data_IF_367082955758
#
_entry.id   IF_367082955758
#
_cell.length_a   1.000
_cell.length_b   1.000
_cell.length_c   1.000
_cell.angle_alpha   90.00
_cell.angle_beta   90.00
_cell.angle_gamma   90.00
#
_symmetry.space_group_name_H-M   'P 1'
#
loop_
_entity.id
_entity.type
_entity.pdbx_description
1 polymer ?
#
# COMPACT_ATOMS: atom_id res chain seq x y z
N UNK A 1 -19.21 -45.94 -34.78
CA UNK A 1 -18.34 -44.69 -34.29
C UNK A 1 -17.51 -46.00 -33.08
N UNK A 2 -16.19 -46.26 -33.33
CA UNK A 2 -15.87 -46.73 -31.93
C UNK A 2 -15.60 -46.04 -31.26
N UNK A 3 -16.26 -45.87 -29.45
CA UNK A 3 -15.88 -44.93 -28.17
C UNK A 3 -14.90 -45.85 -27.96
N UNK A 4 -14.00 -44.55 -27.78
CA UNK A 4 -12.80 -45.37 -27.17
C UNK A 4 -13.05 -45.86 -25.72
N UNK A 5 -12.32 -47.70 -25.33
CA UNK A 5 -12.27 -47.55 -23.98
C UNK A 5 -11.60 -46.93 -23.14
N UNK A 6 -12.27 -45.65 -22.53
CA UNK A 6 -11.81 -45.13 -21.40
C UNK A 6 -11.37 -45.62 -20.25
N UNK A 7 -9.91 -45.32 -19.90
CA UNK A 7 -9.41 -46.02 -18.70
C UNK A 7 -10.15 -45.21 -17.46
N UNK A 8 -11.27 -45.86 -17.66
CA UNK A 8 -12.33 -44.52 -16.17
C UNK A 8 -11.33 -43.83 -15.07
N UNK A 9 -10.40 -45.02 -14.41
CA UNK A 9 -9.57 -44.74 -13.34
C UNK A 9 -8.54 -43.35 -14.05
N UNK A 10 -7.51 -43.73 -15.12
CA UNK A 10 -6.72 -42.64 -15.40
C UNK A 10 -7.23 -41.70 -16.10
N UNK A 11 -8.59 -41.49 -16.11
CA UNK A 11 -9.52 -40.41 -16.71
C UNK A 11 -9.73 -39.44 -15.92
N UNK A 12 -9.92 -39.96 -14.49
CA UNK A 12 -10.48 -39.73 -13.11
C UNK A 12 -9.08 -39.19 -12.28
N UNK A 13 -7.80 -39.53 -12.32
CA UNK A 13 -6.47 -39.14 -11.77
C UNK A 13 -6.02 -38.01 -12.70
N UNK A 14 -6.03 -38.09 -13.82
CA UNK A 14 -5.82 -37.10 -14.96
C UNK A 14 -6.48 -35.54 -14.36
N UNK A 15 -7.86 -36.02 -14.61
CA UNK A 15 -8.72 -34.54 -14.33
C UNK A 15 -8.55 -34.17 -12.81
N UNK A 16 -8.71 -35.28 -11.88
CA UNK A 16 -7.95 -34.70 -10.36
C UNK A 16 -6.69 -33.70 -9.72
N UNK A 17 -6.01 -34.58 -10.83
CA UNK A 17 -4.29 -33.26 -11.22
C UNK A 17 -4.54 -32.26 -11.66
N UNK A 18 -5.19 -32.08 -12.80
CA UNK A 18 -5.24 -30.74 -13.16
C UNK A 18 -6.30 -29.81 -12.68
N UNK A 19 -7.36 -30.25 -11.87
CA UNK A 19 -8.17 -29.24 -10.90
C UNK A 19 -7.26 -29.08 -9.94
N UNK A 20 -6.61 -29.81 -8.90
CA UNK A 20 -5.73 -29.59 -8.02
C UNK A 20 -4.28 -28.75 -8.64
N UNK A 21 -3.90 -28.75 -9.43
CA UNK A 21 -3.04 -27.48 -10.05
C UNK A 21 -3.52 -26.48 -9.94
N UNK A 22 -4.91 -26.51 -11.09
CA UNK A 22 -5.23 -24.91 -11.14
C UNK A 22 -5.55 -24.43 -9.94
N UNK A 23 -6.36 -25.09 -8.21
CA UNK A 23 -6.59 -24.98 -7.60
C UNK A 23 -5.61 -24.31 -6.55
N UNK A 24 -4.24 -24.75 -6.73
CA UNK A 24 -2.91 -23.94 -6.11
C UNK A 24 -2.82 -23.10 -6.76
N UNK A 25 -2.50 -23.07 -8.40
CA UNK A 25 -1.88 -21.74 -8.98
C UNK A 25 -3.05 -20.73 -8.97
N UNK A 26 -4.51 -20.75 -9.00
CA UNK A 26 -5.01 -19.98 -8.29
C UNK A 26 -4.99 -19.46 -6.83
N UNK A 27 -5.11 -20.44 -6.19
CA UNK A 27 -4.68 -19.95 -4.00
C UNK A 27 -3.63 -19.24 -4.33
N UNK A 28 -2.11 -19.45 -4.87
CA UNK A 28 -1.23 -18.77 -4.98
C UNK A 28 -0.92 -17.59 -5.39
N UNK A 29 -2.05 -17.37 -6.64
CA UNK A 29 -2.13 -15.48 -7.04
C UNK A 29 -2.78 -15.40 -6.54
N UNK A 30 -4.15 -15.59 -5.57
CA UNK A 30 -4.97 -14.55 -4.80
C UNK A 30 -3.93 -14.14 -3.47
N UNK A 31 -3.50 -15.42 -2.72
CA UNK A 31 -3.06 -15.02 -1.74
C UNK A 31 -1.35 -13.45 -2.23
N UNK A 32 -0.75 -13.97 -3.60
CA UNK A 32 0.49 -13.30 -3.67
C UNK A 32 -0.46 -11.31 -3.81
N UNK A 33 -1.65 -11.70 -5.02
CA UNK A 33 -2.34 -9.93 -5.30
C UNK A 33 -2.52 -9.42 -4.13
N UNK A 34 -3.31 -10.04 -3.13
CA UNK A 34 -3.37 -9.39 -2.10
C UNK A 34 -2.43 -9.27 -1.30
N UNK A 35 -1.16 -10.10 -0.83
CA UNK A 35 -0.24 -9.65 0.19
C UNK A 35 0.45 -8.70 -0.30
N UNK A 36 1.11 -8.66 -1.40
CA UNK A 36 2.17 -8.25 -2.17
C UNK A 36 1.43 -6.68 -2.54
N UNK A 37 0.34 -6.30 -3.12
CA UNK A 37 -0.31 -5.23 -3.63
C UNK A 37 0.14 -4.66 -2.48
N UNK A 38 -1.46 -4.80 -1.70
CA UNK A 38 -1.88 -4.14 -0.50
C UNK A 38 -0.64 -3.85 0.64
N UNK A 39 0.38 -4.90 0.96
CA UNK A 39 1.52 -4.48 1.80
C UNK A 39 1.88 -3.46 1.35
N UNK A 40 2.47 -3.80 -0.49
CA UNK A 40 3.49 -2.77 -0.88
C UNK A 40 2.94 -0.97 -1.19
N UNK A 41 1.64 -1.04 -1.45
CA UNK A 41 0.42 0.51 -1.52
C UNK A 41 0.44 1.04 0.42
N UNK A 42 0.48 0.05 1.57
CA UNK A 42 0.55 0.38 2.93
C UNK A 42 1.91 0.79 3.11
N UNK A 43 2.94 0.37 2.65
CA UNK A 43 4.72 0.65 2.54
C UNK A 43 4.64 2.13 1.99
N UNK A 44 4.19 1.88 0.51
CA UNK A 44 4.56 3.65 0.63
C UNK A 44 3.90 4.51 0.96
N UNK A 45 2.18 4.21 1.71
CA UNK A 45 2.07 5.46 2.48
C UNK A 45 3.03 6.16 3.29
N UNK A 46 2.83 4.66 4.23
CA UNK A 46 3.75 4.82 5.23
C UNK A 46 5.25 5.63 5.02
N UNK A 47 5.64 4.89 4.23
CA UNK A 47 7.24 5.90 3.88
C UNK A 47 6.78 7.85 3.60
N UNK A 48 6.03 7.57 2.41
CA UNK A 48 5.65 9.11 2.18
C UNK A 48 5.14 9.85 3.61
N UNK A 49 4.61 9.46 4.75
CA UNK A 49 3.84 9.80 6.14
C UNK A 49 5.25 10.26 6.61
N UNK A 50 5.90 9.08 6.40
CA UNK A 50 7.57 9.56 7.28
C UNK A 50 8.65 10.34 6.94
N UNK A 51 8.08 10.37 5.25
CA UNK A 51 9.38 11.71 4.89
C UNK A 51 8.62 12.95 5.30
N UNK A 52 7.18 13.45 5.19
CA UNK A 52 6.44 14.47 5.93
C UNK A 52 6.90 14.70 7.00
N UNK A 53 6.68 13.73 7.89
CA UNK A 53 7.01 13.90 9.67
C UNK A 53 8.22 14.04 9.54
N UNK A 54 9.42 13.66 9.00
CA UNK A 54 10.86 14.14 9.16
C UNK A 54 11.22 15.55 8.41
N UNK A 55 10.32 16.10 7.39
CA UNK A 55 10.46 17.08 6.97
C UNK A 55 9.89 18.19 7.99
N UNK A 56 8.91 17.80 8.67
CA UNK A 56 8.03 18.91 9.83
C UNK A 56 8.90 18.72 10.57
N UNK A 57 9.60 18.00 11.24
CA UNK A 57 10.44 18.01 12.52
C UNK A 57 11.86 18.71 12.24
N UNK A 58 11.83 19.44 10.93
CA UNK A 58 12.96 20.02 10.54
C UNK A 58 13.14 20.89 11.62
N UNK A 59 14.27 21.19 12.58
CA UNK A 59 14.49 22.74 12.71
C UNK A 59 14.32 23.79 12.47
N UNK A 60 14.65 23.64 11.21
CA UNK A 60 14.57 25.27 10.11
C UNK A 60 13.07 25.38 10.08
N UNK A 61 11.74 25.34 10.52
CA UNK A 61 10.85 25.64 10.44
C UNK A 61 10.22 26.57 9.09
N UNK A 62 10.59 25.78 7.98
CA UNK A 62 10.09 26.57 7.07
C UNK A 62 9.04 26.03 6.45
N UNK A 63 8.56 26.37 5.78
CA UNK A 63 7.00 25.85 4.95
C UNK A 63 7.75 25.12 3.58
N UNK A 64 7.51 23.72 3.36
CA UNK A 64 7.72 22.63 2.39
C UNK A 64 6.50 22.47 1.98
N UNK A 65 6.71 22.21 0.73
CA UNK A 65 5.79 21.82 -0.41
C UNK A 65 5.36 20.62 -0.97
N UNK A 66 4.22 19.89 -0.73
CA UNK A 66 3.87 18.72 -0.49
C UNK A 66 2.85 18.22 -1.56
N UNK A 67 2.69 17.58 -3.04
CA UNK A 67 2.17 17.19 -4.08
C UNK A 67 1.49 15.82 -3.94
N UNK A 68 0.01 16.42 -3.93
CA UNK A 68 -0.97 15.10 -4.51
C UNK A 68 -1.56 15.09 -5.47
N UNK A 69 -1.12 14.47 -7.20
CA UNK A 69 -1.27 14.47 -7.95
C UNK A 69 -1.31 15.89 -8.41
N UNK A 70 -2.01 16.87 -9.18
CA UNK A 70 -2.12 18.21 -9.92
C UNK A 70 -2.16 19.47 -8.63
N UNK A 71 -2.29 18.50 -7.11
CA UNK A 71 -2.71 20.08 -6.14
C UNK A 71 -1.03 20.00 -5.49
N UNK A 72 -0.99 21.16 -5.67
CA UNK A 72 -0.09 21.56 -4.35
C UNK A 72 -0.43 22.18 -3.50
N UNK A 73 0.23 22.23 -2.27
CA UNK A 73 0.04 22.62 -0.96
C UNK A 73 1.23 23.05 -0.08
N UNK A 74 1.42 24.26 0.73
CA UNK A 74 2.16 24.22 1.27
C UNK A 74 2.17 23.90 3.15
N UNK A 75 3.06 22.88 3.67
CA UNK A 75 2.82 22.57 4.64
C UNK A 75 3.64 23.29 5.81
N UNK A 76 3.55 23.48 6.86
CA UNK A 76 4.38 24.07 8.33
C UNK A 76 3.90 23.01 9.32
N UNK A 77 4.83 23.18 10.53
CA UNK A 77 4.77 22.32 11.51
C UNK A 77 4.01 23.66 12.08
N UNK A 78 2.59 23.13 12.81
CA UNK A 78 1.99 23.80 13.67
C UNK A 78 2.97 24.59 15.18
N UNK A 79 3.58 23.60 15.62
CA UNK A 79 4.91 24.22 16.72
C UNK A 79 5.71 24.88 16.19
N UNK A 80 6.11 25.41 15.10
CA UNK A 80 7.10 26.49 14.30
C UNK A 80 6.58 27.51 14.02
N UNK A 81 4.96 27.35 13.98
CA UNK A 81 4.16 28.53 13.86
C UNK A 81 3.82 29.69 15.36
N UNK A 82 3.60 28.52 16.27
CA UNK A 82 3.61 28.89 17.78
C UNK A 82 4.71 29.91 18.04
N UNK A 83 5.65 29.42 18.19
CA UNK A 83 6.87 30.05 18.01
C UNK A 83 7.04 31.44 17.65
N UNK A 84 6.76 31.71 16.36
CA UNK A 84 6.71 32.49 16.11
C UNK A 84 5.46 33.82 16.32
N UNK A 85 4.64 33.27 17.41
CA UNK A 85 3.72 34.21 17.79
C UNK A 85 4.16 35.33 18.65
N UNK A 86 4.55 36.14 18.69
CA UNK A 86 4.50 37.26 20.19
C UNK A 86 4.01 36.69 21.25
N UNK A 87 4.85 36.69 22.30
CA UNK A 87 3.65 36.51 23.20
C UNK A 87 3.29 38.00 23.52
N UNK A 88 1.98 37.99 23.59
CA UNK A 88 1.08 39.35 23.84
C UNK A 88 1.11 39.25 24.90
N UNK A 89 1.79 40.07 25.92
CA UNK A 89 1.44 40.16 27.45
C UNK A 89 -0.13 40.88 27.25
N UNK A 90 -0.96 39.26 28.01
CA UNK A 90 -2.38 39.92 28.06
C UNK A 90 -2.13 40.67 29.44
N UNK A 91 -2.06 42.00 29.14
CA UNK A 91 -2.92 42.80 30.20
C UNK A 91 -3.92 43.81 29.98
N UNK A 92 -4.34 43.01 31.19
CA UNK A 92 -5.85 43.75 31.43
C UNK A 92 -6.37 43.49 32.53
#
# INVERSE_FOLDING_TARGET
MKVPTINWKATLLTLWVIFSFAYITYNMYDNFKTNVIQNAYLAGQNDTVKALITQAENKECKPFNVYAGDKKVDLINVTCLQQAAPKTPETK
#
